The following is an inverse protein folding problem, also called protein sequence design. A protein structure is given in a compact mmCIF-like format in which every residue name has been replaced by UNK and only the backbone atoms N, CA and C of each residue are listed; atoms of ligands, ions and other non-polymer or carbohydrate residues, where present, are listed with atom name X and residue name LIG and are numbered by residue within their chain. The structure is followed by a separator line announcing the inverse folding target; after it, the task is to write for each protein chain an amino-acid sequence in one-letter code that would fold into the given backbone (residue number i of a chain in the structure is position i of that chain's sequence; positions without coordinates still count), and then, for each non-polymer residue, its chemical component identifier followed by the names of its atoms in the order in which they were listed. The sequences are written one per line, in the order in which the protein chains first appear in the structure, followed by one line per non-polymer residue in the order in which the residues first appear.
data_IF_300829246002
#
_entry.id   IF_300829246002
#
_cell.length_a   1.000
_cell.length_b   1.000
_cell.length_c   1.000
_cell.angle_alpha   90.00
_cell.angle_beta   90.00
_cell.angle_gamma   90.00
#
_symmetry.space_group_name_H-M   'P 1'
#
loop_
_entity.id
_entity.type
_entity.pdbx_description
1 polymer ?
#
# COMPACT_ATOMS: atom_id res chain seq x y z
N UNK A 1 4.02 6.12 -23.61
CA UNK A 1 3.68 4.75 -21.89
C UNK A 1 5.29 4.95 -21.71
N UNK A 2 5.36 5.16 -20.42
CA UNK A 2 6.35 4.84 -19.71
C UNK A 2 6.89 3.78 -19.55
N UNK A 3 8.39 3.32 -19.76
CA UNK A 3 9.16 2.11 -19.39
C UNK A 3 8.66 1.81 -18.17
N UNK A 4 8.97 1.87 -16.84
CA UNK A 4 7.89 2.05 -15.72
C UNK A 4 7.00 1.05 -15.70
N UNK A 5 5.87 1.05 -16.59
CA UNK A 5 4.45 0.16 -16.98
C UNK A 5 4.81 -0.98 -17.29
N UNK A 6 5.93 -0.94 -17.54
CA UNK A 6 6.33 -2.32 -18.45
C UNK A 6 6.90 -3.58 -17.62
N UNK A 7 7.86 -3.06 -17.15
CA UNK A 7 8.92 -3.38 -15.72
C UNK A 7 8.25 -3.93 -14.58
N UNK A 8 7.43 -2.91 -13.70
CA UNK A 8 6.60 -3.43 -12.86
C UNK A 8 5.38 -4.51 -13.05
N UNK A 9 4.68 -4.40 -14.03
CA UNK A 9 3.47 -5.09 -14.50
C UNK A 9 4.34 -6.75 -15.12
N UNK A 10 5.08 -6.76 -15.21
CA UNK A 10 5.69 -8.14 -15.66
C UNK A 10 6.34 -8.86 -14.09
N UNK A 11 7.15 -7.81 -13.45
CA UNK A 11 7.28 -8.27 -12.19
C UNK A 11 6.63 -8.80 -11.52
N UNK A 12 5.45 -8.28 -11.43
CA UNK A 12 3.84 -8.12 -9.97
C UNK A 12 3.45 -9.79 -11.28
N UNK A 13 3.45 -10.03 -12.31
CA UNK A 13 2.91 -10.94 -12.25
C UNK A 13 3.50 -12.25 -12.32
N UNK A 14 4.92 -12.29 -11.84
CA UNK A 14 5.61 -13.24 -11.76
C UNK A 14 5.99 -13.54 -10.54
N UNK A 15 5.91 -12.49 -9.57
CA UNK A 15 6.27 -12.83 -7.95
C UNK A 15 4.87 -13.09 -7.73
N UNK A 16 3.69 -12.49 -8.05
CA UNK A 16 2.20 -13.30 -7.69
C UNK A 16 2.28 -14.66 -8.06
N UNK A 17 3.26 -14.89 -9.48
CA UNK A 17 3.26 -16.79 -9.91
C UNK A 17 3.89 -17.45 -8.89
N UNK A 18 4.86 -16.44 -8.17
CA UNK A 18 6.20 -17.36 -7.27
C UNK A 18 5.83 -17.47 -5.79
N UNK A 19 4.75 -16.61 -5.49
CA UNK A 19 4.15 -16.60 -4.42
C UNK A 19 2.64 -17.75 -4.20
N UNK A 20 2.75 -18.81 -5.06
CA UNK A 20 1.98 -19.85 -4.59
C UNK A 20 2.67 -20.48 -3.77
N UNK A 21 2.07 -20.46 -2.56
CA UNK A 21 2.12 -20.92 -1.60
C UNK A 21 0.80 -20.67 -0.16
N UNK A 22 -0.17 -21.55 -0.34
CA UNK A 22 -0.95 -22.08 0.83
C UNK A 22 -0.82 -21.37 2.28
N UNK A 23 -2.13 -20.90 2.40
CA UNK A 23 -2.61 -20.28 3.75
C UNK A 23 -3.91 -19.93 3.58
N UNK A 24 -5.20 -20.06 3.97
CA UNK A 24 -6.50 -19.49 3.42
C UNK A 24 -6.41 -18.00 4.10
N UNK A 25 -6.18 -17.24 3.79
CA UNK A 25 -6.73 -16.17 4.08
C UNK A 25 -6.69 -15.64 2.34
N UNK A 26 -7.73 -15.37 1.79
CA UNK A 26 -8.45 -14.22 0.76
C UNK A 26 -7.68 -13.34 0.40
N UNK A 27 -7.08 -13.28 -0.79
CA UNK A 27 -6.46 -11.57 -1.17
C UNK A 27 -7.33 -10.57 -0.45
N UNK A 28 -8.48 -10.44 -0.87
CA UNK A 28 -9.43 -9.53 -0.09
C UNK A 28 -9.66 -9.68 1.41
N UNK A 29 -9.32 -10.54 2.08
CA UNK A 29 -8.94 -9.99 3.66
C UNK A 29 -7.59 -9.74 3.64
N UNK A 30 -6.66 -10.53 3.45
CA UNK A 30 -5.32 -9.51 3.52
C UNK A 30 -5.19 -7.81 2.85
N UNK A 31 -6.00 -7.63 1.73
CA UNK A 31 -5.47 -6.41 1.62
C UNK A 31 -6.90 -5.03 1.87
N UNK A 32 -8.55 -5.73 2.64
CA UNK A 32 -9.17 -4.62 3.03
C UNK A 32 -9.93 -5.17 4.74
N UNK A 33 -9.85 -6.58 4.20
CA UNK A 33 -10.98 -7.25 4.88
C UNK A 33 -10.38 -7.35 6.90
N UNK A 34 -9.30 -7.74 6.63
CA UNK A 34 -8.50 -7.57 8.00
C UNK A 34 -8.55 -6.44 8.99
N UNK A 35 -8.29 -5.96 10.20
CA UNK A 35 -8.28 -5.41 10.80
C UNK A 35 -6.79 -4.68 10.99
N UNK A 36 -5.94 -5.03 10.32
CA UNK A 36 -4.66 -4.45 10.46
C UNK A 36 -4.60 -3.54 8.73
N UNK A 37 -4.81 -4.59 7.57
CA UNK A 37 -5.56 -3.76 6.56
C UNK A 37 -6.10 -2.22 6.90
N UNK A 38 -7.04 -2.69 7.49
CA UNK A 38 -7.61 -1.24 7.53
C UNK A 38 -7.07 -0.10 8.54
N UNK A 39 -6.62 -0.42 9.25
CA UNK A 39 -5.77 0.87 10.38
C UNK A 39 -3.97 1.12 9.73
N UNK A 40 -3.97 0.34 8.47
CA UNK A 40 -2.61 0.54 7.54
C UNK A 40 -3.15 1.96 6.35
N UNK A 41 -4.86 1.13 5.76
CA UNK A 41 -4.85 2.68 4.59
C UNK A 41 -5.55 3.40 6.00
N UNK A 42 -6.26 3.59 6.74
CA UNK A 42 -6.73 4.69 7.08
C UNK A 42 -5.22 5.84 7.30
N UNK A 43 -3.98 4.93 8.27
CA UNK A 43 -3.07 5.82 8.34
C UNK A 43 -2.41 6.55 7.26
N UNK A 44 -1.87 5.62 6.33
CA UNK A 44 -1.72 5.61 5.02
C UNK A 44 -1.89 6.68 4.07
N UNK A 45 -3.29 6.73 4.25
CA UNK A 45 -4.52 7.85 3.74
C UNK A 45 -4.22 9.20 4.07
N UNK A 46 -4.03 8.69 5.46
CA UNK A 46 -4.24 10.39 6.53
C UNK A 46 -3.16 11.03 5.88
N UNK A 47 -1.70 10.96 5.87
CA UNK A 47 -0.81 11.17 5.21
C UNK A 47 -0.47 12.24 4.39
N UNK A 48 -1.87 12.03 3.32
CA UNK A 48 -1.77 12.57 2.21
C UNK A 48 -3.03 13.16 2.08
N UNK A 49 -4.04 13.05 3.07
CA UNK A 49 -5.32 13.91 3.44
C UNK A 49 -6.81 13.22 3.06
N UNK A 50 -6.23 11.98 2.41
CA UNK A 50 -7.06 10.94 1.50
C UNK A 50 -7.70 9.64 2.82
N UNK A 51 -7.67 10.08 4.12
CA UNK A 51 -7.88 9.29 4.89
C UNK A 51 -9.51 8.56 4.59
N UNK A 52 -11.02 9.68 4.32
CA UNK A 52 -11.89 8.97 3.91
C UNK A 52 -12.14 8.42 3.20
N UNK A 53 -10.80 8.08 2.01
CA UNK A 53 -11.17 7.36 1.35
C UNK A 53 -10.82 5.80 1.70
N UNK A 54 -10.29 5.91 2.90
CA UNK A 54 -9.84 4.21 3.44
C UNK A 54 -10.66 3.24 3.48
N UNK A 55 -11.00 1.78 2.98
CA UNK A 55 -11.45 0.94 3.34
C UNK A 55 -12.36 0.55 4.23
N UNK A 56 -13.69 0.84 4.42
CA UNK A 56 -14.60 0.56 5.59
C UNK A 56 -15.27 -0.72 6.07
N UNK A 57 -15.47 -0.97 6.93
CA UNK A 57 -15.63 -2.45 7.39
C UNK A 57 -17.27 -3.28 6.68
N UNK A 58 -17.73 -2.58 5.95
CA UNK A 58 -18.73 -2.59 4.95
C UNK A 58 -17.82 -3.26 3.44
N UNK A 59 -16.73 -2.74 3.18
CA UNK A 59 -15.82 -3.02 2.04
C UNK A 59 -14.89 -4.69 2.18
N UNK A 60 -15.65 -5.47 1.13
CA UNK A 60 -14.88 -6.62 1.70
C UNK A 60 -14.25 -7.45 0.51
N UNK A 61 -14.37 -7.04 -0.58
CA UNK A 61 -13.67 -6.22 -1.79
C UNK A 61 -12.32 -5.39 -2.40
N UNK A 62 -11.26 -6.06 -2.31
CA UNK A 62 -10.36 -4.32 -3.02
C UNK A 62 -10.27 -4.24 -4.08
N UNK A 63 -11.01 -4.85 -5.36
CA UNK A 63 -11.58 -4.62 -6.24
C UNK A 63 -12.41 -3.13 -6.55
N UNK A 64 -14.06 -3.39 -6.01
CA UNK A 64 -14.54 -3.19 -5.49
C UNK A 64 -14.67 -1.42 -4.54
N UNK A 65 -13.78 -1.57 -3.49
CA UNK A 65 -13.44 -0.62 -2.91
C UNK A 65 -12.73 0.22 -4.18
N UNK A 66 -11.58 -0.28 -4.42
CA UNK A 66 -10.74 0.77 -5.26
C UNK A 66 -11.68 1.40 -6.13
N UNK A 67 -12.56 0.85 -7.05
CA UNK A 67 -13.69 1.80 -8.04
C UNK A 67 -14.35 2.38 -7.75
N UNK A 68 -15.01 1.91 -6.40
CA UNK A 68 -15.49 3.21 -5.31
C UNK A 68 -14.97 4.39 -5.18
N UNK A 69 -13.63 4.25 -4.67
CA UNK A 69 -12.37 5.83 -4.79
C UNK A 69 -12.10 5.79 -5.71
N UNK A 70 -11.91 5.05 -6.37
CA UNK A 70 -11.68 6.00 -7.66
C UNK A 70 -12.64 6.87 -8.21
N UNK A 71 -14.18 6.68 -8.64
CA UNK A 71 -15.29 7.57 -9.40
C UNK A 71 -15.51 8.52 -7.86
N UNK A 72 -14.59 8.95 -6.99
CA UNK A 72 -14.94 10.15 -5.85
C UNK A 72 -13.74 10.90 -6.35
N UNK A 73 -12.78 10.69 -7.36
CA UNK A 73 -12.26 11.21 -7.44
C UNK A 73 -11.53 12.16 -8.67
N UNK A 74 -11.69 13.29 -9.16
CA UNK A 74 -11.25 13.99 -10.42
C UNK A 74 -10.15 13.34 -11.21
N UNK A 75 -10.30 13.57 -12.61
CA UNK A 75 -9.10 12.75 -13.35
C UNK A 75 -7.95 13.03 -13.21
N UNK A 76 -7.69 14.36 -12.97
CA UNK A 76 -6.23 14.58 -12.78
C UNK A 76 -5.84 14.04 -11.35
N UNK A 77 -6.47 13.80 -10.39
CA UNK A 77 -6.51 12.84 -9.06
C UNK A 77 -6.15 11.57 -8.73
N UNK A 78 -6.66 11.00 -9.99
CA UNK A 78 -7.20 9.28 -10.32
C UNK A 78 -5.59 8.64 -10.32
N UNK A 79 -4.59 9.24 -11.44
CA UNK A 79 -3.88 8.70 -11.35
C UNK A 79 -2.55 8.49 -9.93
N UNK A 80 -2.57 9.58 -9.39
CA UNK A 80 -1.87 9.64 -8.01
C UNK A 80 -2.68 8.58 -7.00
N UNK A 81 -3.94 8.43 -6.95
CA UNK A 81 -4.29 7.77 -5.69
C UNK A 81 -4.31 6.12 -6.68
N UNK A 82 -4.56 6.06 -7.75
CA UNK A 82 -4.24 4.83 -8.38
C UNK A 82 -2.79 4.39 -7.84
N UNK A 83 -2.01 5.31 -7.52
CA UNK A 83 -0.68 4.66 -7.59
C UNK A 83 -0.42 4.90 -6.32
N UNK A 84 -0.76 5.67 -5.24
CA UNK A 84 -0.62 5.29 -3.70
C UNK A 84 -1.70 3.54 -3.54
N UNK A 85 -2.71 3.21 -4.13
CA UNK A 85 -3.22 2.25 -4.19
C UNK A 85 -2.49 0.99 -4.31
N UNK A 86 -1.91 1.07 -5.34
CA UNK A 86 -0.89 0.12 -5.73
C UNK A 86 0.14 -0.45 -4.58
N UNK A 87 0.77 1.07 -3.94
CA UNK A 87 1.92 0.77 -3.26
C UNK A 87 1.47 0.61 -1.95
N UNK A 88 0.60 1.21 -1.15
CA UNK A 88 -0.38 0.27 -0.37
C UNK A 88 -0.84 -1.15 -0.28
N UNK A 89 -1.03 -1.56 -1.27
CA UNK A 89 -1.51 -3.00 -1.50
C UNK A 89 -0.19 -4.09 -1.42
N UNK A 90 0.95 -3.46 -2.34
CA UNK A 90 2.17 -4.37 -2.21
C UNK A 90 2.76 -3.97 -1.10
N UNK A 91 2.58 -3.00 0.44
CA UNK A 91 3.12 -2.55 1.33
C UNK A 91 2.82 -3.76 2.51
N UNK A 92 1.50 -4.19 2.30
CA UNK A 92 0.46 -5.26 3.14
C UNK A 92 1.10 -6.08 2.54
N UNK A 93 1.16 -6.24 1.40
CA UNK A 93 1.56 -7.89 0.98
C UNK A 93 2.88 -8.36 1.30
N UNK A 94 3.94 -7.46 1.44
CA UNK A 94 5.39 -7.30 1.98
C UNK A 94 5.34 -7.52 3.69
N UNK A 95 4.62 -6.79 3.81
CA UNK A 95 4.88 -7.01 5.35
C UNK A 95 4.46 -8.49 5.69
N UNK A 96 2.85 -8.94 5.48
CA UNK A 96 2.50 -9.87 5.73
C UNK A 96 3.88 -11.06 5.39
N UNK A 97 4.41 -11.09 4.21
CA UNK A 97 5.22 -11.83 4.32
C UNK A 97 6.56 -12.01 4.96
N UNK A 98 7.05 -10.74 4.94
CA UNK A 98 8.44 -10.74 6.56
C UNK A 98 7.86 -11.05 7.61
N UNK A 99 6.47 -11.28 8.31
CA UNK A 99 5.95 -11.69 9.35
C UNK A 99 5.76 -13.05 9.13
N UNK A 100 5.43 -14.21 8.15
CA UNK A 100 5.49 -15.36 7.67
C UNK A 100 6.89 -16.17 7.23
N UNK A 101 7.86 -15.47 7.02
CA UNK A 101 8.94 -16.30 6.43
C UNK A 101 9.78 -15.61 7.44
N UNK A 102 10.01 -14.66 8.34
CA UNK A 102 10.83 -14.28 9.72
C UNK A 102 10.40 -14.00 11.11
N UNK A 103 9.00 -14.58 10.95
CA UNK A 103 9.15 -14.68 12.23
C UNK A 103 8.46 -13.10 13.03
N UNK A 104 8.52 -12.24 12.04
CA UNK A 104 7.98 -10.70 12.42
C UNK A 104 6.98 -10.68 13.25
N UNK A 105 6.69 -10.01 13.83
CA UNK A 105 5.10 -9.30 14.08
C UNK A 105 4.97 -8.48 13.54
N UNK A 106 3.24 -8.44 13.43
CA UNK A 106 2.59 -7.25 12.65
C UNK A 106 2.17 -6.26 12.88
N UNK A 107 3.29 -4.61 13.03
CA UNK A 107 3.36 -3.82 12.87
C UNK A 107 2.55 -2.76 12.27
N UNK A 108 1.86 -1.88 12.32
CA UNK A 108 1.23 -0.70 11.58
C UNK A 108 2.45 0.44 10.87
N UNK A 109 3.42 0.69 12.30
CA UNK A 109 4.72 1.51 12.17
C UNK A 109 5.73 0.88 11.54
N UNK A 110 5.78 -0.47 11.12
CA UNK A 110 6.64 -0.66 10.61
C UNK A 110 6.14 -0.97 9.39
N UNK A 111 4.90 -0.85 9.09
CA UNK A 111 4.44 -0.73 7.46
C UNK A 111 4.46 -0.16 6.74
N UNK A 112 4.22 1.52 7.72
CA UNK A 112 4.02 2.32 7.48
C UNK A 112 5.46 3.26 6.93
N UNK A 113 6.62 2.50 7.47
CA UNK A 113 8.19 2.95 6.85
C UNK A 113 8.30 2.18 5.72
N UNK A 114 8.06 0.82 5.90
CA UNK A 114 8.34 0.40 4.65
C UNK A 114 7.42 0.73 3.05
N UNK A 115 6.04 1.64 3.28
CA UNK A 115 5.62 2.43 2.45
C UNK A 115 6.30 3.70 1.87
N UNK A 116 7.00 4.29 2.61
CA UNK A 116 7.68 5.10 2.85
C UNK A 116 8.87 5.21 1.85
N UNK A 117 9.51 4.03 2.02
CA UNK A 117 11.13 3.82 1.58
C UNK A 117 10.58 3.24 0.71
N UNK A 118 9.90 2.88 0.34
CA UNK A 118 9.30 2.01 -0.88
C UNK A 118 9.17 3.15 -1.85
N UNK A 119 8.26 4.17 -1.72
CA UNK A 119 7.72 5.45 -2.25
C UNK A 119 8.94 6.06 -2.65
N UNK A 120 10.31 6.20 -1.48
CA UNK A 120 11.55 6.86 -2.23
C UNK A 120 12.12 6.31 -3.51
N UNK A 121 11.97 4.74 -3.41
CA UNK A 121 12.39 4.44 -4.49
C UNK A 121 11.90 4.11 -5.76
N UNK A 122 10.62 4.60 -5.68
CA UNK A 122 9.83 4.82 -7.12
C UNK A 122 9.96 5.87 -7.13
N UNK A 123 10.22 7.06 -7.04
CA UNK A 123 10.60 8.35 -7.03
C UNK A 123 12.54 8.74 -7.79
N UNK A 124 12.96 7.71 -6.82
CA UNK A 124 14.27 7.50 -7.71
C UNK A 124 14.42 6.81 -8.57
N UNK A 125 13.28 5.88 -9.05
CA UNK A 125 13.76 5.35 -10.12
C UNK A 125 12.93 6.09 -11.38
N UNK A 126 12.51 7.19 -11.50
CA UNK A 126 11.50 7.69 -12.31
C UNK A 126 9.82 8.00 -12.12
N UNK A 127 9.27 7.39 -11.01
CA UNK A 127 7.82 7.38 -11.40
C UNK A 127 7.65 8.48 -11.00
N UNK A 128 6.45 9.48 -12.31
CA UNK A 128 6.10 10.63 -11.96
C UNK A 128 4.53 10.35 -11.02
N UNK A 129 4.59 11.07 -10.48
CA UNK A 129 3.44 11.27 -9.47
C UNK A 129 3.64 11.52 -7.82
N UNK A 130 4.98 10.78 -7.19
CA UNK A 130 5.73 11.22 -6.32
C UNK A 130 6.39 12.50 -5.68
N UNK A 131 6.42 13.48 -6.90
CA UNK A 131 7.78 14.93 -6.71
C UNK A 131 6.35 16.25 -6.39
N UNK A 132 6.27 16.03 -4.84
CA UNK A 132 5.68 17.20 -4.42
C UNK A 132 5.17 16.95 -2.82
N UNK A 133 5.46 15.86 -2.47
CA UNK A 133 5.10 15.67 -0.88
C UNK A 133 6.16 14.98 -0.28
N UNK A 134 7.30 14.64 0.05
CA UNK A 134 8.24 14.05 0.46
C UNK A 134 7.85 14.00 1.84
N UNK A 135 7.11 13.23 2.31
CA UNK A 135 6.75 12.79 3.91
C UNK A 135 7.89 12.72 4.44
N UNK A 136 8.16 13.79 5.70
CA UNK A 136 8.47 13.53 7.15
C UNK A 136 7.42 13.16 7.59
N UNK A 137 7.48 11.61 8.20
CA UNK A 137 7.47 11.50 9.34
C UNK A 137 8.07 12.28 10.25
N UNK A 138 7.57 12.70 11.09
CA UNK A 138 8.15 12.91 12.92
C UNK A 138 8.22 11.52 12.96
N UNK A 139 10.12 11.37 13.02
CA UNK A 139 10.30 10.65 14.02
C UNK A 139 10.31 11.08 15.33
N UNK A 140 9.69 10.43 16.04
CA UNK A 140 9.27 10.22 17.22
C UNK A 140 10.44 9.98 18.06
N UNK A 141 11.31 10.48 18.30
CA UNK A 141 12.67 10.30 19.61
C UNK A 141 11.84 8.98 20.23
N UNK A 142 12.20 7.94 20.27
CA UNK A 142 12.00 6.79 21.24
C UNK A 142 12.40 7.60 22.88
N UNK A 143 11.69 7.95 23.47
CA UNK A 143 11.28 8.43 24.71
C UNK A 143 12.01 6.99 25.62
N UNK A 144 13.15 6.58 25.95
CA UNK A 144 13.37 5.95 26.78
C UNK A 144 13.15 6.21 28.20
N UNK A 145 12.16 5.45 29.03
CA UNK A 145 12.00 5.41 30.24
C UNK A 145 11.88 3.95 30.88
#
# INVERSE_FOLDING_TARGET
MSAVSVFHLRDYDTKVKLAGMTGEEDTQHLLVGCVFARQFWFQFLQHVGLAALAPQPTDSSFKDWWEKVELLVNGDMRADLNSLIILGGWTIWRHRNDCVVIGASPSIATALILARDEAQLWSMAGAKGFCGQVLPLPLQPMDDK
#
